data_IF_812273327619
#
_entry.id   IF_812273327619
#
_cell.length_a   1.000
_cell.length_b   1.000
_cell.length_c   1.000
_cell.angle_alpha   90.00
_cell.angle_beta   90.00
_cell.angle_gamma   90.00
#
_symmetry.space_group_name_H-M   'P 1'
#
loop_
_entity.id
_entity.type
_entity.pdbx_description
1 polymer ?
#
# COMPACT_ATOMS: atom_id res chain seq x y z
N UNK A 1 5.11 -35.87 57.79
CA UNK A 1 6.00 -36.19 56.37
C UNK A 1 5.83 -36.90 55.18
N UNK A 2 5.57 -35.64 54.28
CA UNK A 2 6.79 -35.78 53.16
C UNK A 2 7.21 -36.75 52.36
N UNK A 3 6.33 -36.56 51.42
CA UNK A 3 6.68 -36.02 49.85
C UNK A 3 7.43 -37.41 49.26
N UNK A 4 7.36 -37.47 47.88
CA UNK A 4 7.25 -36.24 46.76
C UNK A 4 7.78 -37.14 45.71
N UNK A 5 7.21 -35.88 44.05
CA UNK A 5 7.85 -36.70 43.26
C UNK A 5 7.81 -37.50 42.24
N UNK A 6 7.84 -37.76 40.92
CA UNK A 6 7.65 -36.68 39.53
C UNK A 6 7.96 -37.57 38.36
N UNK A 7 7.81 -36.81 36.76
CA UNK A 7 8.15 -36.75 35.61
C UNK A 7 7.35 -38.31 35.11
N UNK A 8 6.91 -37.69 33.96
CA UNK A 8 7.79 -37.93 32.67
C UNK A 8 8.21 -38.99 31.86
N UNK A 9 7.74 -39.77 30.35
CA UNK A 9 8.71 -38.48 29.51
C UNK A 9 8.07 -39.30 27.91
N UNK A 10 8.40 -38.54 26.65
CA UNK A 10 7.87 -38.64 25.65
C UNK A 10 8.85 -39.82 25.05
N UNK A 11 7.95 -39.97 23.73
CA UNK A 11 8.82 -40.50 22.26
C UNK A 11 8.08 -40.96 21.43
N UNK A 12 8.75 -40.34 20.42
CA UNK A 12 9.05 -39.91 18.89
C UNK A 12 8.82 -40.89 17.91
N UNK A 13 7.90 -41.21 16.97
CA UNK A 13 8.61 -41.35 15.60
C UNK A 13 8.48 -42.86 14.92
N UNK A 14 8.50 -43.43 13.94
CA UNK A 14 8.50 -44.61 13.23
C UNK A 14 7.74 -44.64 12.20
N UNK A 15 7.57 -44.62 11.24
CA UNK A 15 6.97 -45.03 9.99
C UNK A 15 8.07 -46.04 9.34
N UNK A 16 7.07 -47.05 8.40
CA UNK A 16 7.60 -47.42 7.14
C UNK A 16 7.70 -49.49 7.04
N UNK A 17 6.66 -49.89 6.26
CA UNK A 17 7.00 -51.12 4.99
C UNK A 17 7.04 -52.41 5.69
N UNK A 18 7.14 -53.07 4.72
CA UNK A 18 5.85 -53.81 3.54
C UNK A 18 6.05 -55.04 3.64
N UNK A 19 4.88 -55.80 2.86
CA UNK A 19 5.26 -57.40 1.97
C UNK A 19 4.47 -58.12 2.96
N UNK A 20 4.41 -59.53 2.18
CA UNK A 20 2.99 -59.75 1.20
C UNK A 20 2.37 -61.19 1.25
N UNK A 21 1.15 -61.06 1.05
CA UNK A 21 0.68 -62.55 0.33
C UNK A 21 0.38 -63.87 0.52
N UNK A 22 -0.52 -64.41 1.24
CA UNK A 22 -0.89 -66.30 0.37
C UNK A 22 -2.46 -66.17 0.45
N UNK A 23 -3.08 -66.96 -0.55
CA UNK A 23 -4.22 -66.87 -1.32
C UNK A 23 -5.38 -68.15 -0.98
N UNK A 24 -6.90 -67.94 -0.82
CA UNK A 24 -7.45 -68.87 -1.27
C UNK A 24 -8.45 -69.53 -0.40
N UNK A 25 -9.82 -69.05 -0.63
CA UNK A 25 -10.76 -70.02 -0.96
C UNK A 25 -12.03 -69.93 -1.13
N UNK A 26 -13.07 -70.08 -1.65
CA UNK A 26 -14.39 -69.36 -2.95
C UNK A 26 -15.10 -69.94 -2.41
N UNK A 27 -16.71 -69.07 -2.63
CA UNK A 27 -18.06 -69.23 -1.70
C UNK A 27 -18.85 -68.16 -2.45
N UNK A 28 -20.38 -68.14 -2.78
CA UNK A 28 -20.81 -68.06 -4.37
C UNK A 28 -21.60 -66.70 -3.84
N UNK A 29 -21.39 -66.01 -5.44
CA UNK A 29 -22.53 -65.00 -6.15
C UNK A 29 -24.07 -65.21 -6.29
N UNK A 30 -24.68 -64.33 -6.28
CA UNK A 30 -25.26 -64.15 -7.45
C UNK A 30 -25.58 -62.64 -8.11
N UNK A 31 -25.37 -62.62 -9.21
CA UNK A 31 -25.89 -61.92 -10.41
C UNK A 31 -25.53 -60.75 -10.44
N UNK A 32 -26.03 -59.86 -11.56
CA UNK A 32 -24.72 -59.11 -12.51
C UNK A 32 -26.29 -57.73 -12.60
N UNK A 33 -27.08 -57.22 -11.71
CA UNK A 33 -27.49 -55.65 -12.39
C UNK A 33 -27.66 -54.88 -10.89
N UNK A 34 -26.50 -54.18 -10.84
CA UNK A 34 -26.41 -52.68 -10.12
C UNK A 34 -25.23 -52.36 -9.88
N UNK A 35 -24.30 -51.97 -10.91
CA UNK A 35 -23.28 -51.20 -11.23
C UNK A 35 -23.40 -50.43 -12.49
N UNK A 36 -24.22 -49.43 -12.78
CA UNK A 36 -24.02 -48.83 -13.90
C UNK A 36 -25.09 -47.37 -13.31
N UNK A 37 -24.61 -46.95 -12.46
CA UNK A 37 -25.10 -45.72 -11.86
C UNK A 37 -24.50 -45.14 -10.72
N UNK A 38 -22.92 -45.28 -10.57
CA UNK A 38 -21.56 -44.46 -9.46
C UNK A 38 -20.47 -43.70 -9.90
N UNK A 39 -20.91 -43.60 -11.43
CA UNK A 39 -19.86 -42.39 -12.37
C UNK A 39 -20.22 -41.50 -13.23
N UNK A 40 -21.32 -40.55 -12.11
CA UNK A 40 -21.96 -38.88 -12.17
C UNK A 40 -21.74 -38.41 -10.93
N UNK A 41 -20.15 -38.80 -10.03
CA UNK A 41 -20.10 -37.62 -8.95
C UNK A 41 -18.66 -37.32 -9.08
N UNK A 42 -18.10 -36.74 -10.05
CA UNK A 42 -16.99 -36.49 -10.19
C UNK A 42 -17.15 -34.95 -11.52
N UNK A 43 -17.96 -33.91 -11.11
CA UNK A 43 -18.33 -32.29 -11.61
C UNK A 43 -16.61 -31.98 -10.77
N UNK A 44 -15.86 -31.08 -11.72
CA UNK A 44 -14.93 -30.11 -11.25
C UNK A 44 -15.19 -29.80 -9.62
N UNK A 45 -14.85 -30.26 -8.77
CA UNK A 45 -14.65 -28.93 -7.57
C UNK A 45 -13.61 -28.34 -7.55
N UNK A 46 -14.29 -27.24 -7.94
CA UNK A 46 -13.49 -25.81 -7.80
C UNK A 46 -13.12 -25.31 -6.55
N UNK A 47 -12.33 -25.52 -5.77
CA UNK A 47 -11.87 -25.40 -4.84
C UNK A 47 -12.29 -24.08 -4.85
N UNK A 48 -13.28 -23.60 -4.25
CA UNK A 48 -13.55 -21.44 -3.88
C UNK A 48 -13.16 -21.49 -2.69
N UNK A 49 -12.12 -20.87 -3.11
CA UNK A 49 -10.84 -19.80 -1.82
C UNK A 49 -11.98 -19.63 -0.40
N UNK A 50 -12.89 -19.71 -0.07
CA UNK A 50 -13.55 -18.82 1.02
C UNK A 50 -14.43 -19.50 1.87
N UNK A 51 -14.04 -20.84 2.10
CA UNK A 51 -14.52 -20.81 3.60
C UNK A 51 -14.05 -21.54 4.58
N UNK A 52 -12.18 -21.17 4.70
CA UNK A 52 -11.56 -21.24 5.91
C UNK A 52 -11.79 -19.93 6.62
N UNK A 53 -11.85 -18.52 6.27
CA UNK A 53 -11.52 -17.51 6.22
C UNK A 53 -12.70 -16.45 7.11
N UNK A 54 -13.89 -17.07 6.90
CA UNK A 54 -15.03 -16.51 7.10
C UNK A 54 -15.52 -16.47 8.66
N UNK A 55 -14.90 -17.11 10.33
CA UNK A 55 -14.50 -17.61 11.00
C UNK A 55 -14.27 -16.20 11.52
N UNK A 56 -13.04 -15.32 11.14
CA UNK A 56 -12.40 -14.24 11.99
C UNK A 56 -13.06 -12.73 11.07
N UNK A 57 -14.07 -13.31 10.16
CA UNK A 57 -14.39 -11.86 9.60
C UNK A 57 -15.64 -11.48 10.59
N UNK A 58 -15.36 -9.67 10.93
CA UNK A 58 -15.92 -9.28 11.40
C UNK A 58 -17.15 -8.70 11.03
N UNK A 59 -18.90 -8.69 10.76
CA UNK A 59 -19.96 -8.32 9.88
C UNK A 59 -19.93 -6.98 10.11
N UNK A 60 -19.77 -6.87 11.54
CA UNK A 60 -20.05 -5.34 11.86
C UNK A 60 -19.56 -4.02 11.58
N UNK A 61 -18.11 -4.51 11.09
CA UNK A 61 -16.78 -3.58 10.47
C UNK A 61 -16.69 -3.84 9.36
N UNK A 62 -17.57 -4.68 8.51
CA UNK A 62 -17.67 -5.28 7.12
C UNK A 62 -18.87 -4.45 5.97
N UNK A 63 -18.51 -4.17 4.58
CA UNK A 63 -19.12 -3.44 3.83
C UNK A 63 -19.45 -4.83 2.50
N UNK A 64 -20.52 -5.78 2.31
CA UNK A 64 -20.48 -6.69 1.63
C UNK A 64 -22.19 -6.89 0.66
N UNK A 65 -21.82 -7.36 -0.31
CA UNK A 65 -23.01 -7.38 -1.33
C UNK A 65 -24.19 -8.47 -0.92
N UNK A 66 -25.40 -8.71 -1.05
CA UNK A 66 -25.81 -7.57 -1.23
C UNK A 66 -25.79 -6.47 -0.11
N UNK A 67 -26.11 -5.13 -0.17
CA UNK A 67 -25.51 -4.00 1.25
C UNK A 67 -27.01 -4.39 1.79
N UNK A 68 -27.00 -4.96 2.75
CA UNK A 68 -28.16 -5.19 3.26
C UNK A 68 -28.99 -3.62 3.98
N UNK A 69 -30.06 -3.88 3.59
CA UNK A 69 -31.10 -2.56 4.64
C UNK A 69 -30.95 -1.60 3.55
N UNK A 70 -30.73 -1.64 2.25
CA UNK A 70 -31.03 -0.58 1.23
C UNK A 70 -32.54 -0.29 0.77
N UNK A 71 -32.87 0.66 1.07
CA UNK A 71 -34.74 0.80 1.02
C UNK A 71 -35.48 0.93 1.89
N UNK A 72 -34.79 0.31 3.38
CA UNK A 72 -35.88 0.51 4.58
C UNK A 72 -34.93 1.21 5.88
N UNK A 73 -34.88 1.95 5.85
CA UNK A 73 -34.26 2.94 6.93
C UNK A 73 -32.80 2.90 7.73
N UNK A 74 -31.86 1.81 7.25
CA UNK A 74 -31.43 0.85 8.19
C UNK A 74 -30.03 0.15 7.38
N UNK A 75 -29.02 1.12 6.36
CA UNK A 75 -27.83 0.25 6.44
C UNK A 75 -27.17 0.11 8.03
N UNK A 76 -27.54 -0.29 8.78
CA UNK A 76 -27.50 -0.47 10.33
C UNK A 76 -25.55 -0.13 10.33
N UNK A 77 -25.12 -0.04 9.81
CA UNK A 77 -23.56 -0.08 10.59
C UNK A 77 -22.73 0.72 9.42
N UNK A 78 -23.21 1.46 8.02
CA UNK A 78 -22.40 2.26 7.12
C UNK A 78 -23.05 3.52 6.99
N UNK A 79 -22.75 4.28 7.13
CA UNK A 79 -23.22 6.03 6.82
C UNK A 79 -22.70 6.48 5.57
N UNK A 80 -23.40 7.15 5.12
CA UNK A 80 -23.30 7.63 3.46
C UNK A 80 -23.17 9.04 3.37
N UNK A 81 -22.13 9.62 2.92
CA UNK A 81 -22.31 11.60 2.83
C UNK A 81 -21.75 11.65 1.38
N UNK A 82 -21.81 13.08 1.11
CA UNK A 82 -21.66 13.59 0.01
C UNK A 82 -22.33 13.27 -1.06
N UNK A 83 -21.50 12.90 -2.25
CA UNK A 83 -21.76 12.61 -3.96
C UNK A 83 -21.46 10.60 -3.59
N UNK A 84 -21.53 10.31 -2.43
CA UNK A 84 -22.23 9.06 -3.05
C UNK A 84 -23.42 8.03 -2.86
N UNK A 85 -23.51 6.87 -4.05
CA UNK A 85 -24.06 6.68 -4.64
C UNK A 85 -24.30 4.77 -4.50
N UNK A 86 -25.33 4.78 -3.68
CA UNK A 86 -25.36 3.25 -3.31
C UNK A 86 -25.75 1.73 -4.41
N UNK A 87 -25.72 0.94 -5.28
CA UNK A 87 -26.42 0.35 -6.53
C UNK A 87 -26.43 -1.17 -6.24
N UNK A 88 -26.80 -2.50 -6.34
CA UNK A 88 -26.74 -3.43 -5.83
C UNK A 88 -25.28 -4.37 -6.07
N UNK A 89 -24.03 -3.86 -6.71
CA UNK A 89 -22.92 -4.43 -7.09
C UNK A 89 -21.95 -3.58 -6.63
N UNK A 90 -22.25 -2.11 -6.69
CA UNK A 90 -20.72 -1.04 -6.11
C UNK A 90 -21.52 -0.26 -5.20
N UNK A 91 -20.74 0.30 -4.77
CA UNK A 91 -20.85 1.47 -3.34
C UNK A 91 -19.83 2.84 -4.31
N UNK A 92 -20.47 3.43 -5.01
CA UNK A 92 -19.86 4.78 -5.91
C UNK A 92 -19.50 5.50 -5.15
N UNK A 93 -18.18 6.18 -4.26
CA UNK A 93 -17.92 7.34 -3.93
C UNK A 93 -17.73 8.57 -4.56
N UNK A 94 -17.30 8.71 -5.65
CA UNK A 94 -17.40 9.87 -6.54
C UNK A 94 -17.38 9.69 -8.37
N UNK A 95 -18.30 9.92 -8.84
CA UNK A 95 -18.53 9.99 -10.17
C UNK A 95 -17.61 10.29 -10.82
N UNK A 96 -17.38 9.95 -12.12
CA UNK A 96 -16.62 10.81 -12.79
C UNK A 96 -16.82 12.14 -13.53
N UNK A 97 -17.28 13.04 -12.56
CA UNK A 97 -17.43 14.56 -12.58
C UNK A 97 -16.67 15.54 -11.77
N UNK A 98 -16.22 16.73 -11.83
CA UNK A 98 -15.50 17.40 -11.14
C UNK A 98 -16.21 18.07 -9.66
N UNK A 99 -15.09 18.25 -8.96
CA UNK A 99 -15.52 18.89 -7.84
C UNK A 99 -16.88 17.88 -6.70
N UNK A 100 -16.25 16.91 -6.94
CA UNK A 100 -16.88 16.16 -5.96
C UNK A 100 -16.61 15.35 -5.01
N UNK A 101 -16.85 15.07 -3.70
CA UNK A 101 -16.65 14.59 -2.68
C UNK A 101 -17.48 13.47 -1.86
N UNK A 102 -16.99 12.18 -1.69
CA UNK A 102 -18.09 11.19 -1.37
C UNK A 102 -17.45 10.53 -0.19
N UNK A 103 -17.82 10.28 1.08
CA UNK A 103 -17.25 9.50 2.30
C UNK A 103 -17.99 8.44 2.46
N UNK A 104 -17.47 7.23 3.09
CA UNK A 104 -18.14 6.41 3.97
C UNK A 104 -17.52 6.09 5.11
N UNK A 105 -18.41 5.90 6.21
CA UNK A 105 -18.24 5.94 7.96
C UNK A 105 -18.44 4.53 8.40
N UNK A 106 -17.86 3.28 8.49
CA UNK A 106 -18.37 2.53 9.77
C UNK A 106 -19.09 3.27 11.50
N UNK A 107 -20.17 2.86 11.20
CA UNK A 107 -20.74 2.97 13.00
C UNK A 107 -20.17 2.85 14.20
N UNK A 108 -19.78 1.75 13.76
CA UNK A 108 -18.82 1.46 15.23
C UNK A 108 -17.75 1.79 15.55
N UNK A 109 -17.07 1.74 16.63
CA UNK A 109 -15.15 2.15 17.00
C UNK A 109 -15.15 0.37 16.93
N UNK A 110 -14.09 0.32 16.38
CA UNK A 110 -12.95 -0.89 16.45
C UNK A 110 -12.56 -1.03 17.59
N UNK A 111 -12.44 -2.56 18.30
CA UNK A 111 -11.70 -2.85 19.66
C UNK A 111 -10.61 -3.76 19.15
N UNK A 112 -10.59 -3.95 17.76
CA UNK A 112 -9.57 -5.30 17.31
C UNK A 112 -8.01 -4.41 17.56
N UNK A 113 -7.17 -5.57 18.58
CA UNK A 113 -5.85 -4.72 18.50
C UNK A 113 -4.61 -5.18 17.21
N UNK A 114 -5.42 -6.38 16.89
CA UNK A 114 -5.04 -6.87 15.57
C UNK A 114 -5.74 -7.22 14.57
N UNK A 115 -5.73 -6.81 13.42
CA UNK A 115 -6.99 -6.59 11.92
C UNK A 115 -6.12 -6.70 10.49
N UNK A 116 -6.76 -7.28 10.15
CA UNK A 116 -6.60 -7.06 8.31
C UNK A 116 -7.90 -6.60 7.81
N UNK A 117 -8.07 -5.72 6.78
CA UNK A 117 -8.80 -5.30 5.99
C UNK A 117 -9.06 -5.28 4.79
N UNK A 118 -9.34 -6.04 3.85
CA UNK A 118 -9.52 -6.35 2.44
C UNK A 118 -10.64 -5.41 1.75
N UNK A 119 -9.96 -4.57 0.85
CA UNK A 119 -10.87 -3.73 0.45
C UNK A 119 -10.57 -4.19 -1.16
N UNK A 120 -12.25 -4.50 -1.75
CA UNK A 120 -12.27 -4.40 -3.48
C UNK A 120 -13.10 -3.36 -3.48
N UNK A 121 -12.02 -2.56 -4.44
CA UNK A 121 -12.15 -1.55 -5.18
C UNK A 121 -11.88 -1.33 -6.70
N UNK A 122 -12.24 -0.24 -7.24
CA UNK A 122 -12.14 -0.34 -8.73
C UNK A 122 -12.49 1.27 -9.08
N UNK A 123 -11.47 1.93 -9.65
CA UNK A 123 -10.81 3.38 -10.13
C UNK A 123 -11.07 3.07 -11.67
N UNK A 124 -11.96 3.72 -12.22
CA UNK A 124 -12.17 3.50 -13.76
C UNK A 124 -12.45 4.91 -13.91
N UNK A 125 -12.46 5.60 -15.69
CA UNK A 125 -12.76 6.93 -15.95
C UNK A 125 -12.10 6.81 -17.52
N UNK A 126 -13.32 7.63 -18.26
CA UNK A 126 -13.04 8.03 -19.46
C UNK A 126 -11.70 9.09 -19.80
N UNK A 127 -11.22 10.43 -18.59
CA UNK A 127 -9.93 10.77 -18.82
C UNK A 127 -9.13 9.85 -19.91
N UNK A 128 -8.11 10.53 -20.86
CA UNK A 128 -7.31 10.15 -21.18
C UNK A 128 -5.95 10.09 -20.73
N UNK A 129 -4.99 8.58 -20.29
CA UNK A 129 -3.88 8.21 -20.04
C UNK A 129 -3.67 8.95 -18.17
N UNK A 130 -2.93 10.11 -19.20
CA UNK A 130 -2.58 10.97 -17.58
C UNK A 130 -3.21 11.90 -17.09
N UNK A 131 -4.75 12.50 -17.56
CA UNK A 131 -4.95 13.24 -17.13
C UNK A 131 -6.53 12.49 -16.12
N UNK A 132 -5.70 12.59 -14.47
CA UNK A 132 -6.82 11.36 -13.47
C UNK A 132 -6.53 12.16 -12.65
N UNK A 133 -7.72 12.31 -11.50
CA UNK A 133 -7.32 12.07 -10.51
C UNK A 133 -8.91 12.27 -9.44
N UNK A 134 -8.66 12.44 -7.89
CA UNK A 134 -7.53 12.49 -7.15
C UNK A 134 -7.41 11.41 -6.23
N UNK A 135 -8.19 10.53 -6.21
CA UNK A 135 -8.10 9.08 -5.68
C UNK A 135 -8.78 9.00 -4.13
N UNK A 136 -8.74 7.65 -3.88
CA UNK A 136 -9.15 7.10 -2.49
C UNK A 136 -8.47 7.06 -1.42
N UNK A 137 -9.30 7.29 -0.02
CA UNK A 137 -8.25 7.74 0.89
C UNK A 137 -9.14 6.74 1.65
N UNK A 138 -8.80 5.58 2.78
CA UNK A 138 -8.61 4.58 3.54
C UNK A 138 -8.57 5.49 5.47
N UNK A 139 -9.53 5.51 5.93
CA UNK A 139 -9.31 5.53 6.90
C UNK A 139 -9.40 5.19 8.21
N UNK A 140 -8.27 5.17 9.75
CA UNK A 140 -8.88 4.55 10.37
C UNK A 140 -8.76 5.90 12.22
N UNK A 141 -9.44 6.53 11.79
CA UNK A 141 -9.70 7.36 12.70
C UNK A 141 -10.86 7.42 14.07
N UNK A 142 -9.82 8.38 15.08
CA UNK A 142 -10.95 9.06 16.45
C UNK A 142 -12.60 9.46 15.30
N UNK A 143 -12.35 10.59 14.99
CA UNK A 143 -13.61 11.28 14.55
C UNK A 143 -13.71 10.53 13.29
N UNK A 144 -15.12 10.48 13.08
CA UNK A 144 -15.93 10.00 11.68
C UNK A 144 -16.73 11.34 11.02
N UNK A 145 -17.50 10.88 9.98
CA UNK A 145 -18.19 11.95 9.31
C UNK A 145 -17.65 13.56 9.59
N UNK A 146 -16.57 14.25 9.10
CA UNK A 146 -15.72 15.66 8.71
C UNK A 146 -15.99 16.07 8.11
N UNK A 147 -16.88 16.86 7.62
CA UNK A 147 -16.72 17.19 5.64
C UNK A 147 -15.95 18.24 5.68
N UNK A 148 -14.83 17.90 4.90
CA UNK A 148 -14.65 19.25 4.45
C UNK A 148 -12.87 18.60 4.89
N UNK A 149 -12.39 17.90 5.62
CA UNK A 149 -11.50 17.26 6.08
C UNK A 149 -10.69 16.43 4.52
N UNK A 150 -11.75 16.22 3.73
CA UNK A 150 -11.59 14.72 3.52
C UNK A 150 -11.16 14.96 1.59
N UNK A 151 -10.29 14.25 1.31
CA UNK A 151 -9.78 14.11 -0.24
C UNK A 151 -9.10 15.66 -0.95
N UNK A 152 -10.29 16.91 -1.02
CA UNK A 152 -9.40 17.76 -1.79
C UNK A 152 -8.77 18.96 -1.21
N UNK A 153 -9.44 19.64 -0.01
CA UNK A 153 -9.09 20.73 0.67
C UNK A 153 -7.46 20.73 1.01
N UNK A 154 -6.74 19.59 1.79
CA UNK A 154 -5.65 19.56 2.49
C UNK A 154 -4.44 18.73 0.98
N UNK A 155 -5.15 18.20 0.55
CA UNK A 155 -4.60 17.64 -1.01
C UNK A 155 -4.02 19.13 -2.48
N UNK A 156 -4.95 19.88 -2.23
CA UNK A 156 -4.27 21.54 -2.88
C UNK A 156 -3.59 22.03 -1.96
N UNK A 157 -3.48 22.23 -0.74
CA UNK A 157 -2.42 22.75 0.17
C UNK A 157 -0.84 22.17 -0.13
N UNK A 158 -0.78 20.75 -0.59
CA UNK A 158 0.05 19.89 -0.70
C UNK A 158 0.65 20.07 -1.69
N UNK A 159 0.80 21.07 -2.96
CA UNK A 159 1.70 21.48 -3.88
C UNK A 159 1.70 23.09 -3.57
N UNK A 160 3.11 23.08 -3.62
CA UNK A 160 3.93 24.22 -4.69
C UNK A 160 4.67 23.43 -4.35
N UNK A 161 5.79 22.41 -5.31
CA UNK A 161 6.72 22.35 -6.01
C UNK A 161 6.83 21.08 -6.74
N UNK A 162 6.62 20.10 -6.44
CA UNK A 162 6.61 19.22 -7.17
C UNK A 162 5.65 18.17 -7.75
N UNK A 163 5.84 17.71 -8.53
CA UNK A 163 4.43 16.84 -9.52
C UNK A 163 4.04 17.55 -10.85
N UNK A 164 5.36 18.24 -11.47
CA UNK A 164 4.33 17.70 -12.90
C UNK A 164 4.92 16.63 -13.25
N UNK A 165 4.07 15.92 -14.00
CA UNK A 165 4.18 14.18 -14.64
C UNK A 165 5.00 13.32 -13.91
N UNK A 166 4.31 12.15 -12.73
CA UNK A 166 4.22 11.40 -13.00
C UNK A 166 2.88 10.13 -13.45
N UNK A 167 2.78 9.54 -14.41
CA UNK A 167 1.87 8.73 -14.83
C UNK A 167 1.15 7.47 -14.07
N UNK A 168 1.11 7.72 -12.80
CA UNK A 168 1.47 6.71 -11.44
C UNK A 168 0.22 6.79 -10.51
N UNK A 169 -0.29 5.72 -9.75
CA UNK A 169 -1.35 6.04 -8.84
C UNK A 169 -0.45 5.71 -7.64
N UNK A 170 -0.46 6.55 -6.20
CA UNK A 170 0.45 6.53 -5.16
C UNK A 170 -0.48 5.83 -4.10
N UNK A 171 -0.04 4.88 -3.44
CA UNK A 171 -0.39 4.47 -2.31
C UNK A 171 0.42 4.90 -1.20
N UNK A 172 0.00 5.57 -0.32
CA UNK A 172 0.66 6.53 0.67
C UNK A 172 0.06 6.33 2.09
N UNK A 173 0.53 5.67 3.26
CA UNK A 173 0.59 6.43 4.31
C UNK A 173 0.87 7.46 4.90
N UNK A 174 -0.83 8.08 5.90
CA UNK A 174 -0.58 9.36 6.11
C UNK A 174 -0.74 9.49 7.67
N UNK A 175 -0.15 10.35 8.47
CA UNK A 175 -0.39 10.35 10.13
C UNK A 175 -1.05 11.46 10.05
N UNK A 176 -1.94 11.62 11.01
CA UNK A 176 -2.61 13.16 11.45
C UNK A 176 -1.05 14.21 11.71
N UNK A 177 -0.93 15.35 11.47
CA UNK A 177 -0.29 16.45 11.96
C UNK A 177 -0.57 17.56 11.02
N UNK A 178 -0.96 17.67 10.28
CA UNK A 178 -1.05 19.38 9.04
C UNK A 178 0.38 19.72 8.44
N UNK A 179 1.35 18.78 8.63
CA UNK A 179 2.86 18.99 7.86
C UNK A 179 2.81 17.81 6.83
N UNK A 180 3.63 17.89 6.10
CA UNK A 180 4.46 16.65 5.36
C UNK A 180 5.09 15.80 5.64
N UNK A 181 3.99 14.43 6.34
CA UNK A 181 4.95 13.51 6.42
C UNK A 181 4.52 12.26 5.34
N UNK A 182 4.43 11.94 4.30
CA UNK A 182 4.23 10.60 4.04
C UNK A 182 5.54 9.98 4.50
N UNK A 183 4.62 8.76 5.14
CA UNK A 183 5.32 7.65 6.41
C UNK A 183 5.93 6.88 5.66
N UNK A 184 5.55 6.35 4.12
CA UNK A 184 5.84 5.34 3.30
C UNK A 184 4.70 5.53 2.22
N UNK A 185 4.83 5.16 1.23
CA UNK A 185 4.20 5.15 -0.29
C UNK A 185 5.05 3.73 -1.16
N UNK A 186 4.00 3.19 -2.14
CA UNK A 186 4.48 2.87 -3.38
C UNK A 186 3.42 3.47 -4.65
N UNK A 187 4.58 2.94 -5.81
CA UNK A 187 3.81 3.45 -6.57
C UNK A 187 2.85 1.83 -7.43
N UNK A 188 1.56 2.30 -7.97
CA UNK A 188 0.85 0.77 -8.49
C UNK A 188 -0.24 1.68 -9.06
N UNK A 189 -0.51 1.08 -10.56
CA UNK A 189 -1.52 1.32 -11.73
C UNK A 189 -2.47 0.54 -11.36
N UNK A 190 -3.33 1.34 -10.98
CA UNK A 190 -4.49 0.78 -10.13
C UNK A 190 -5.99 1.26 -10.96
N UNK A 191 -5.71 2.38 -11.89
CA UNK A 191 -6.63 2.92 -12.84
C UNK A 191 -7.40 1.68 -13.78
N UNK A 192 -8.51 1.78 -14.64
CA UNK A 192 -8.94 0.93 -15.57
C UNK A 192 -8.08 -0.27 -16.02
N UNK A 193 -8.31 -1.09 -14.84
CA UNK A 193 -8.07 -2.59 -14.36
C UNK A 193 -9.50 -3.03 -15.40
N UNK A 194 -9.24 -4.32 -16.12
CA UNK A 194 -10.33 -4.79 -16.54
C UNK A 194 -9.99 -6.14 -15.81
N UNK A 195 -10.06 -6.28 -14.66
CA UNK A 195 -10.22 -7.84 -14.02
C UNK A 195 -10.35 -6.51 -12.35
N UNK A 196 -10.76 -7.75 -11.59
CA UNK A 196 -10.99 -7.07 -9.88
C UNK A 196 -9.61 -6.44 -9.24
N UNK A 197 -9.45 -5.74 -8.71
CA UNK A 197 -8.42 -4.99 -8.04
C UNK A 197 -8.78 -4.88 -6.08
N UNK A 198 -7.61 -5.56 -5.70
CA UNK A 198 -7.53 -5.71 -4.10
C UNK A 198 -6.31 -4.90 -4.03
N UNK A 199 -7.06 -4.04 -2.31
CA UNK A 199 -6.19 -3.70 -1.33
C UNK A 199 -6.17 -4.43 -0.05
N UNK A 200 -5.05 -5.10 0.52
CA UNK A 200 -5.25 -5.24 2.25
C UNK A 200 -4.42 -4.15 2.85
N UNK A 201 -4.91 -4.07 3.64
CA UNK A 201 -4.10 -3.24 5.36
C UNK A 201 -4.46 -4.31 6.30
N UNK A 202 -2.91 -4.75 6.92
CA UNK A 202 -3.27 -5.65 8.07
C UNK A 202 -2.55 -4.29 9.23
N UNK A 203 -3.04 -4.01 9.95
CA UNK A 203 -2.05 -3.57 11.24
C UNK A 203 -2.44 -4.91 12.32
N UNK A 204 -1.07 -5.33 13.47
CA UNK A 204 -0.20 -6.09 13.73
C UNK A 204 0.51 -5.87 14.89
N UNK A 205 0.64 -6.13 16.17
CA UNK A 205 1.53 -5.77 16.80
C UNK A 205 2.36 -4.33 16.70
N UNK A 206 2.30 -3.83 16.45
CA UNK A 206 2.58 -2.32 15.90
C UNK A 206 3.51 -2.33 14.50
N UNK A 207 2.80 -3.46 13.78
CA UNK A 207 3.41 -3.24 12.55
C UNK A 207 1.97 -2.96 11.74
N UNK A 208 2.32 -1.78 10.29
CA UNK A 208 1.48 -1.41 9.26
C UNK A 208 2.19 -2.48 8.22
N UNK A 209 1.28 -3.33 7.63
CA UNK A 209 1.75 -3.77 6.08
C UNK A 209 0.41 -3.51 5.34
N UNK A 210 0.69 -2.73 4.08
CA UNK A 210 -0.26 -2.61 2.63
C UNK A 210 0.64 -3.48 1.83
N UNK A 211 -0.78 -3.87 1.44
CA UNK A 211 -0.61 -4.93 -0.34
C UNK A 211 -1.50 -4.59 -1.18
N UNK A 212 -1.20 -4.98 -2.13
CA UNK A 212 -2.45 -4.50 -3.65
C UNK A 212 -2.34 -5.79 -4.36
N UNK A 213 -3.40 -6.42 -4.51
CA UNK A 213 -3.36 -7.46 -6.06
C UNK A 213 -3.98 -6.63 -7.44
N UNK A 214 -3.02 -6.60 -8.09
CA UNK A 214 -3.42 -5.54 -9.25
C UNK A 214 -3.13 -6.31 -10.96
N UNK A 215 -2.91 -7.63 -10.50
CA UNK A 215 -2.36 -8.66 -11.57
C UNK A 215 -3.57 -9.88 -11.61
N UNK A 216 -4.23 -9.79 -11.19
CA UNK A 216 -5.71 -11.29 -10.98
C UNK A 216 -4.68 -12.13 -10.92
N UNK A 217 -3.51 -12.55 -10.05
CA UNK A 217 -2.93 -13.88 -10.17
C UNK A 217 -2.94 -14.31 -8.82
N UNK A 218 -3.95 -13.83 -7.69
CA UNK A 218 -4.33 -13.80 -6.87
C UNK A 218 -3.30 -14.11 -5.56
N UNK A 219 -2.52 -12.99 -5.70
CA UNK A 219 -1.28 -13.10 -5.11
C UNK A 219 -0.85 -11.57 -4.45
N UNK A 220 -0.73 -11.46 -3.52
CA UNK A 220 -0.40 -9.98 -2.58
C UNK A 220 1.06 -9.39 -2.95
N UNK A 221 1.15 -7.95 -3.84
CA UNK A 221 2.41 -7.73 -3.83
C UNK A 221 2.02 -6.90 -2.36
N UNK A 222 3.51 -6.84 -2.24
CA UNK A 222 3.97 -5.73 -0.92
C UNK A 222 4.20 -4.36 -1.13
N UNK A 223 3.47 -3.20 -0.67
CA UNK A 223 3.29 -2.28 -0.81
C UNK A 223 3.97 -1.13 0.10
N UNK A 224 3.76 -1.68 1.62
CA UNK A 224 3.89 -0.67 2.38
C UNK A 224 4.52 -1.41 3.59
N UNK A 225 5.59 -1.56 4.36
CA UNK A 225 5.75 -2.35 5.34
C UNK A 225 6.70 -1.52 6.64
N UNK A 226 5.89 -1.39 7.48
CA UNK A 226 6.38 0.16 8.76
C UNK A 226 6.24 -0.53 9.74
N UNK A 227 7.14 -0.60 10.83
CA UNK A 227 6.95 -1.34 12.01
C UNK A 227 7.37 -0.05 12.94
N UNK A 228 6.90 -0.17 14.53
CA UNK A 228 6.78 0.67 15.27
C UNK A 228 5.75 1.83 15.32
N UNK A 229 4.83 1.44 14.32
CA UNK A 229 3.43 2.43 14.16
C UNK A 229 2.65 2.05 15.29
N UNK A 230 1.76 3.05 16.29
CA UNK A 230 0.89 2.75 17.30
C UNK A 230 -0.15 3.51 17.21
N UNK A 231 -1.51 2.74 17.02
CA UNK A 231 -2.92 2.78 16.91
C UNK A 231 -3.59 2.48 17.87
N UNK A 232 -4.47 3.69 18.68
CA UNK A 232 -5.34 3.09 19.30
C UNK A 232 -6.56 2.06 18.98
N UNK A 233 -6.81 1.32 19.87
CA UNK A 233 -8.65 0.73 19.40
C UNK A 233 -9.59 2.20 19.84
N UNK A 234 -10.55 1.62 19.49
CA UNK A 234 -12.06 2.10 19.53
C UNK A 234 -12.13 3.33 18.66
N UNK A 235 -11.52 3.01 17.40
CA UNK A 235 -11.58 4.39 16.18
C UNK A 235 -12.48 3.53 14.98
N UNK A 236 -12.52 4.98 14.15
CA UNK A 236 -14.01 4.55 13.52
C UNK A 236 -12.86 3.70 12.10
N UNK A 237 -13.22 2.93 11.08
CA UNK A 237 -13.22 2.60 9.93
C UNK A 237 -13.85 3.75 8.92
N UNK A 238 -13.59 4.33 7.87
CA UNK A 238 -13.76 5.09 7.08
C UNK A 238 -12.97 5.01 5.30
N UNK A 239 -14.15 5.19 4.20
CA UNK A 239 -13.62 5.64 3.10
C UNK A 239 -13.99 6.66 2.44
N UNK A 240 -13.09 7.24 1.56
CA UNK A 240 -13.40 8.48 0.71
C UNK A 240 -12.90 8.61 -0.87
N UNK A 241 -13.51 9.83 -1.69
CA UNK A 241 -12.97 10.04 -2.95
C UNK A 241 -13.06 11.67 -3.22
N UNK A 242 -12.47 11.95 -3.71
CA UNK A 242 -12.42 13.58 -4.11
C UNK A 242 -12.42 13.70 -5.33
N UNK A 243 -13.21 14.50 -6.27
CA UNK A 243 -12.21 14.61 -7.55
C UNK A 243 -12.38 16.29 -7.47
N UNK A 244 -11.24 16.61 -8.36
CA UNK A 244 -10.70 18.07 -8.71
C UNK A 244 -11.20 18.80 -9.86
N UNK A 245 -9.90 19.06 -10.44
CA UNK A 245 -10.08 19.17 -12.32
C UNK A 245 -10.46 18.78 -12.67
N UNK A 246 -9.77 17.21 -12.04
CA UNK A 246 -9.64 15.92 -12.88
C UNK A 246 -10.67 15.14 -11.94
N UNK A 247 -11.06 13.78 -12.87
CA UNK A 247 -12.19 13.32 -12.25
C UNK A 247 -12.16 11.62 -13.08
N UNK A 248 -12.82 11.16 -11.95
CA UNK A 248 -12.91 9.31 -12.44
C UNK A 248 -13.65 8.68 -11.49
N UNK A 249 -14.47 7.45 -11.86
CA UNK A 249 -15.27 6.74 -10.62
C UNK A 249 -14.09 6.19 -10.10
N UNK A 250 -14.58 6.33 -8.10
CA UNK A 250 -14.39 6.06 -7.46
C UNK A 250 -15.15 5.09 -6.70
N UNK A 251 -14.91 3.55 -7.05
CA UNK A 251 -16.15 2.18 -6.69
C UNK A 251 -15.91 1.54 -5.13
N UNK A 252 -16.30 0.93 -4.28
CA UNK A 252 -16.12 0.17 -3.62
C UNK A 252 -16.85 -0.84 -3.30
N UNK A 253 -16.35 -1.92 -3.94
CA UNK A 253 -17.35 -3.74 -3.67
C UNK A 253 -17.19 -3.82 -2.72
N UNK A 254 -16.57 -4.55 -1.98
CA UNK A 254 -16.21 -4.46 -0.42
C UNK A 254 -15.23 -4.21 0.45
N UNK A 255 -15.53 -3.86 1.48
CA UNK A 255 -15.09 -4.01 2.73
C UNK A 255 -14.66 -4.87 3.57
N UNK A 256 -13.64 -5.88 4.19
CA UNK A 256 -14.21 -7.09 4.67
C UNK A 256 -12.91 -7.09 6.40
N UNK A 257 -13.20 -7.00 7.17
CA UNK A 257 -12.45 -6.59 8.30
C UNK A 257 -12.80 -8.15 8.76
N UNK A 258 -11.06 -8.35 9.43
CA UNK A 258 -10.48 -9.66 9.74
C UNK A 258 -9.74 -9.60 11.19
N UNK A 259 -10.86 -10.27 11.79
CA UNK A 259 -9.50 -10.54 13.56
C UNK A 259 -8.25 -11.29 13.15
N UNK A 260 -7.30 -10.87 13.46
CA UNK A 260 -6.08 -11.82 13.31
C UNK A 260 -6.26 -11.94 15.02
N UNK A 261 -5.80 -13.77 14.74
CA UNK A 261 -6.08 -14.28 16.21
C UNK A 261 -4.20 -14.09 16.61
N UNK A 262 -3.81 -13.23 17.39
CA UNK A 262 -2.59 -12.88 18.03
C UNK A 262 -2.13 -12.96 19.57
N UNK A 263 -1.21 -13.69 19.96
CA UNK A 263 -1.52 -13.93 21.13
C UNK A 263 -0.62 -12.61 21.99
N UNK A 264 -1.26 -11.93 22.93
CA UNK A 264 -0.41 -11.15 23.41
C UNK A 264 -0.25 -11.55 24.95
N UNK A 265 0.57 -10.71 25.37
CA UNK A 265 1.31 -11.11 26.78
C UNK A 265 0.30 -10.06 27.76
N UNK A 266 0.25 -10.61 28.95
CA UNK A 266 -0.56 -10.65 30.36
C UNK A 266 -0.10 -8.45 30.35
N UNK A 267 1.18 -8.42 30.28
CA UNK A 267 1.16 -7.06 30.33
C UNK A 267 0.98 -6.54 29.17
N UNK A 268 0.73 -6.42 28.01
CA UNK A 268 0.07 -5.96 26.49
C UNK A 268 -1.22 -5.67 27.25
N UNK A 269 -1.86 -7.26 27.62
CA UNK A 269 -3.36 -6.69 27.64
C UNK A 269 -4.15 -5.59 29.03
N UNK A 270 -3.17 -5.32 29.73
CA UNK A 270 -2.96 -4.51 31.24
C UNK A 270 -2.88 -3.19 30.09
N UNK A 271 -2.79 -2.75 29.14
CA UNK A 271 -2.82 -1.55 28.89
C UNK A 271 -3.74 -1.55 28.32
N UNK A 272 -4.34 0.31 28.82
CA UNK A 272 -5.15 0.70 27.89
C UNK A 272 -5.37 1.32 26.52
N UNK A 273 -5.52 0.40 25.54
CA UNK A 273 -5.12 0.88 24.15
C UNK A 273 -6.41 1.66 23.64
N UNK A 274 -7.21 2.29 24.22
CA UNK A 274 -8.17 3.41 23.92
C UNK A 274 -7.52 4.61 23.89
N UNK A 275 -6.22 4.59 24.84
CA UNK A 275 -6.02 6.04 25.28
C UNK A 275 -4.58 5.86 24.81
N UNK A 276 -4.24 5.18 23.98
CA UNK A 276 -2.70 4.93 23.51
C UNK A 276 -3.18 6.46 21.98
N UNK A 277 -1.75 7.50 22.61
CA UNK A 277 -1.41 8.35 21.42
C UNK A 277 -0.95 7.85 20.22
N UNK A 278 -2.19 8.28 18.69
CA UNK A 278 -1.34 8.01 17.65
C UNK A 278 0.21 8.19 17.50
N UNK A 279 1.34 7.40 17.45
CA UNK A 279 2.25 7.62 17.12
C UNK A 279 3.27 6.65 16.19
N UNK A 280 4.29 7.43 15.22
CA UNK A 280 5.56 6.03 14.68
C UNK A 280 6.98 6.31 15.53
N UNK A 281 7.27 4.97 16.23
CA UNK A 281 8.72 4.97 16.96
C UNK A 281 9.40 4.77 15.83
N UNK A 282 9.82 5.93 14.91
CA UNK A 282 11.39 5.73 13.88
C UNK A 282 12.06 5.68 14.72
N UNK A 283 12.12 4.02 14.64
CA UNK A 283 13.77 3.45 14.77
C UNK A 283 14.36 4.75 13.87
N UNK A 284 15.36 5.34 14.58
CA UNK A 284 16.46 5.95 13.74
C UNK A 284 16.96 5.73 12.59
N UNK A 285 16.55 5.28 11.67
CA UNK A 285 17.15 5.08 10.57
C UNK A 285 18.54 5.72 10.43
N UNK A 286 19.68 5.11 10.71
CA UNK A 286 20.99 5.60 10.08
C UNK A 286 20.73 7.08 9.47
N UNK A 287 20.62 8.32 9.75
CA UNK A 287 20.48 8.85 9.48
C UNK A 287 22.06 8.90 8.47
N UNK A 288 21.90 8.44 7.47
CA UNK A 288 22.82 9.46 6.19
C UNK A 288 22.36 10.85 6.54
N UNK A 289 23.30 11.04 7.53
CA UNK A 289 24.20 12.50 7.14
C UNK A 289 24.97 12.02 6.33
N UNK A 290 24.63 12.14 5.03
CA UNK A 290 25.35 12.45 3.78
C UNK A 290 25.24 13.93 3.99
N UNK A 291 26.37 14.29 4.97
CA UNK A 291 26.50 15.97 5.10
C UNK A 291 26.57 16.48 3.57
N UNK A 292 25.34 16.95 3.30
CA UNK A 292 25.23 17.82 1.54
C UNK A 292 26.45 18.55 1.77
N UNK A 293 27.67 18.07 0.99
CA UNK A 293 28.53 19.46 1.33
C UNK A 293 28.40 20.27 0.25
N UNK A 294 26.98 21.08 0.09
CA UNK A 294 27.05 22.03 -0.61
C UNK A 294 26.75 23.29 0.05
N UNK A 295 27.68 24.01 0.74
CA UNK A 295 27.36 25.22 1.43
C UNK A 295 29.01 26.03 1.53
N UNK A 296 30.12 25.49 0.97
CA UNK A 296 31.45 26.11 0.74
C UNK A 296 32.29 26.30 -0.37
N UNK A 297 32.57 27.14 -1.04
CA UNK A 297 33.43 27.59 -1.92
C UNK A 297 34.88 27.28 -1.65
N UNK A 298 35.32 26.50 -0.76
CA UNK A 298 36.44 26.35 -0.18
C UNK A 298 37.56 24.83 -0.88
N UNK A 299 37.95 25.16 -1.99
CA UNK A 299 38.98 24.22 -2.81
C UNK A 299 39.26 23.26 -1.84
N UNK A 300 38.98 21.85 -2.07
CA UNK A 300 39.73 20.97 -1.82
C UNK A 300 40.70 20.69 -2.44
N UNK A 301 42.01 19.89 -1.79
CA UNK A 301 43.39 19.89 -1.81
C UNK A 301 43.42 19.23 -3.44
N UNK A 302 43.78 19.95 -4.59
CA UNK A 302 43.82 19.73 -5.57
C UNK A 302 45.12 17.76 -5.82
N UNK A 303 44.86 17.05 -6.11
CA UNK A 303 45.72 15.98 -6.44
C UNK A 303 46.61 16.36 -7.56
N UNK A 304 48.05 17.05 -6.95
CA UNK A 304 49.15 17.45 -7.54
C UNK A 304 48.92 17.02 -9.41
N UNK A 305 47.93 16.21 -9.52
CA UNK A 305 48.12 15.29 -10.95
C UNK A 305 47.27 16.97 -12.06
N UNK A 306 46.07 17.27 -11.10
CA UNK A 306 45.35 17.72 -11.61
C UNK A 306 45.81 19.50 -11.47
N UNK A 307 46.72 19.76 -10.52
CA UNK A 307 47.08 20.94 -10.89
C UNK A 307 48.37 21.12 -11.82
N UNK A 308 48.84 19.86 -12.03
CA UNK A 308 49.99 19.89 -13.30
C UNK A 308 49.27 20.35 -14.53
N UNK A 309 48.07 19.61 -14.85
CA UNK A 309 47.64 19.71 -16.05
C UNK A 309 46.81 21.28 -16.07
N UNK A 310 46.58 21.90 -14.96
CA UNK A 310 46.02 22.84 -15.47
C UNK A 310 47.30 24.09 -15.59
N UNK A 311 48.25 23.82 -15.13
CA UNK A 311 49.54 24.88 -15.29
C UNK A 311 50.04 24.98 -16.61
N UNK A 312 50.16 23.55 -17.16
CA UNK A 312 50.37 22.94 -18.64
C UNK A 312 49.66 23.51 -19.26
N UNK A 313 47.90 23.47 -19.22
CA UNK A 313 46.92 24.08 -20.05
C UNK A 313 47.19 26.02 -20.00
N UNK A 314 47.35 26.34 -19.06
CA UNK A 314 47.47 27.88 -18.45
C UNK A 314 48.69 28.04 -19.48
N UNK A 315 49.92 27.62 -19.33
CA UNK A 315 51.53 28.18 -20.36
C UNK A 315 51.07 28.29 -21.75
N UNK A 316 50.23 26.91 -21.86
CA UNK A 316 49.95 26.59 -23.77
C UNK A 316 48.75 27.72 -23.76
N UNK A 317 48.05 28.42 -23.22
CA UNK A 317 47.24 29.21 -23.58
C UNK A 317 47.86 30.70 -23.61
N UNK A 318 48.78 30.61 -22.61
CA UNK A 318 49.90 31.96 -22.22
C UNK A 318 50.50 31.80 -24.07
N UNK A 319 51.20 30.85 -24.65
CA UNK A 319 51.81 30.90 -25.59
C UNK A 319 50.98 31.21 -27.00
N UNK A 320 49.73 30.86 -26.91
CA UNK A 320 48.92 31.17 -28.60
C UNK A 320 48.42 32.17 -28.40
N UNK A 321 48.45 33.02 -26.96
CA UNK A 321 47.73 34.53 -27.00
C UNK A 321 48.81 35.11 -27.85
N UNK A 322 50.26 34.89 -26.56
CA UNK A 322 51.18 35.86 -27.35
C UNK A 322 51.46 35.69 -28.91
N UNK A 323 51.56 34.56 -29.31
CA UNK A 323 51.74 34.54 -30.95
C UNK A 323 50.69 34.80 -31.83
N UNK A 324 49.41 34.66 -31.55
CA UNK A 324 47.97 35.57 -31.99
C UNK A 324 48.37 37.10 -31.87
N UNK A 325 48.88 37.52 -30.73
CA UNK A 325 49.26 38.53 -30.19
C UNK A 325 50.71 39.34 -31.32
N UNK A 326 51.65 38.35 -31.45
CA UNK A 326 52.37 38.79 -32.04
C UNK A 326 52.37 38.83 -34.00
N UNK A 327 51.50 37.83 -33.87
CA UNK A 327 50.67 37.96 -35.54
C UNK A 327 50.00 39.49 -35.64
N UNK A 328 48.98 39.45 -34.95
CA UNK A 328 48.12 40.88 -34.83
C UNK A 328 48.94 42.20 -34.92
N UNK A 329 50.07 42.22 -34.43
CA UNK A 329 51.15 43.94 -34.32
C UNK A 329 52.01 43.36 -35.68
N UNK A 330 52.52 42.36 -35.94
CA UNK A 330 53.27 42.43 -37.23
C UNK A 330 52.22 42.55 -38.47
N UNK A 331 51.45 42.41 -38.42
CA UNK A 331 49.85 42.67 -39.57
C UNK A 331 49.15 44.25 -39.17
N UNK A 332 49.69 44.67 -38.17
CA UNK A 332 49.40 46.23 -37.70
C UNK A 332 50.28 47.22 -38.05
N UNK A 333 51.70 46.89 -37.91
CA UNK A 333 52.84 47.07 -38.31
C UNK A 333 52.91 47.34 -39.71
N UNK A 334 52.66 46.46 -40.68
CA UNK A 334 52.69 46.33 -41.89
C UNK A 334 51.21 47.45 -42.51
N UNK A 335 50.32 47.66 -42.22
CA UNK A 335 49.32 48.55 -42.83
C UNK A 335 49.57 49.68 -41.94
N UNK A 336 50.28 50.19 -40.86
CA UNK A 336 50.68 51.59 -40.60
C UNK A 336 51.78 52.02 -41.34
N UNK A 337 52.94 50.70 -41.77
CA UNK A 337 53.82 51.29 -43.22
C UNK A 337 53.17 51.86 -44.65
N UNK A 338 51.88 51.57 -44.70
CA UNK A 338 51.49 52.10 -45.77
C UNK A 338 50.90 53.34 -46.24
N UNK A 339 50.96 54.83 -44.94
CA UNK A 339 50.74 55.83 -45.09
C UNK A 339 51.72 56.69 -44.49
N UNK A 340 52.53 56.47 -44.61
CA UNK A 340 54.13 57.18 -44.72
C UNK A 340 55.14 57.07 -45.98
#
# INVERSE_FOLDING_TARGET
MAAAAAAGWFWLWGWGRRCPGRPGLPGPGPGPITRLLFLLLLGPVTADITDGNSEHLKREHSLIKPYQGVGSSSTLFWDFQGSTILTSQYLRLTPDERSKEGSIWNHLPCFLKDWEMHVHFKVHGAGKKNLHGDGIALWYTRDRMVPGRVALSRWRRLRPRILRSAPSCWVTSVFKDGRWTELAGCTADLRNRNHDTFLAVRYSRGRLTVMTDLEDKNEWKNCIDITGVRLPTGYYFGASAGTGDLSDNHDIISMKLFQLMVEHTPDEENIDWTKIEPSVNFLKSPKDNVDDPTGNFRSGPLTGWRVFLLLLCALLGIIVCAVVGAVVFQKRQERNKRFY
#
